data_IF_532623414201
#
_entry.id   IF_532623414201
#
_cell.length_a   1.000
_cell.length_b   1.000
_cell.length_c   1.000
_cell.angle_alpha   90.00
_cell.angle_beta   90.00
_cell.angle_gamma   90.00
#
_symmetry.space_group_name_H-M   'P 1'
#
loop_
_entity.id
_entity.type
_entity.pdbx_description
1 polymer ?
#
# COMPACT_ATOMS: atom_id res chain seq x y z
N UNK A 1 12.54 -1.59 -1.26
CA UNK A 1 12.09 -0.14 -1.21
C UNK A 1 10.61 0.29 -2.15
N UNK A 2 10.25 1.33 -2.45
CA UNK A 2 8.84 1.47 -2.43
C UNK A 2 8.49 1.02 -4.04
N UNK A 3 10.01 1.06 -4.99
CA UNK A 3 9.96 0.58 -6.07
C UNK A 3 9.83 -0.71 -6.27
N UNK A 4 9.65 -1.64 -5.21
CA UNK A 4 9.68 -3.12 -5.77
C UNK A 4 7.98 -3.27 -4.69
N UNK A 5 7.02 -2.35 -4.68
CA UNK A 5 5.91 -2.67 -4.89
C UNK A 5 5.56 -2.75 -6.27
N UNK A 6 4.28 -3.43 -6.15
CA UNK A 6 3.13 -3.62 -7.74
C UNK A 6 2.88 -2.01 -7.73
N UNK A 7 2.79 -1.13 -8.75
CA UNK A 7 1.49 -0.32 -9.05
C UNK A 7 0.73 0.04 -8.48
N UNK A 8 -0.23 -1.03 -8.00
CA UNK A 8 -1.09 -0.85 -7.68
C UNK A 8 -1.20 -0.85 -6.09
N UNK A 9 -0.22 -1.72 -5.40
CA UNK A 9 0.30 -1.34 -3.96
C UNK A 9 0.87 0.00 -3.77
N UNK A 10 1.83 0.17 -4.35
CA UNK A 10 2.17 2.14 -4.39
C UNK A 10 1.12 2.84 -4.88
N UNK A 11 -0.04 2.92 -5.43
CA UNK A 11 -1.25 3.72 -5.85
C UNK A 11 -1.79 4.01 -4.32
N UNK A 12 -1.94 2.68 -3.72
CA UNK A 12 -2.92 2.73 -2.20
C UNK A 12 -2.39 2.74 -1.64
N UNK A 13 -1.00 3.10 -1.39
CA UNK A 13 -0.26 3.72 -0.45
C UNK A 13 0.09 5.07 -0.81
N UNK A 14 0.10 5.76 -1.48
CA UNK A 14 -0.12 7.05 -1.89
C UNK A 14 -1.59 7.64 -1.86
N UNK A 15 -2.29 7.16 -2.19
CA UNK A 15 -3.44 7.39 -1.54
C UNK A 15 -4.22 7.80 -0.30
N UNK A 16 -3.63 6.40 0.51
CA UNK A 16 -4.26 6.62 2.24
C UNK A 16 -3.21 6.97 2.82
N UNK A 17 -1.65 6.89 2.11
CA UNK A 17 -0.33 7.51 3.97
C UNK A 17 -0.01 8.54 3.46
N UNK A 18 0.15 8.87 2.23
CA UNK A 18 0.40 10.38 1.72
C UNK A 18 -0.17 11.50 1.64
N UNK A 19 -1.51 11.24 0.53
CA UNK A 19 -2.72 11.75 0.59
C UNK A 19 -3.62 12.00 1.88
N UNK A 20 -3.51 10.79 2.49
CA UNK A 20 -4.43 10.68 4.01
C UNK A 20 -6.03 11.00 3.24
N UNK A 21 -6.39 10.26 2.16
CA UNK A 21 -7.76 9.81 1.94
C UNK A 21 -8.38 8.80 2.89
N UNK A 22 -9.52 8.78 3.06
CA UNK A 22 -10.28 7.55 3.85
C UNK A 22 -10.12 6.23 2.81
N UNK A 23 -10.18 5.25 3.29
CA UNK A 23 -10.61 3.81 3.00
C UNK A 23 -12.16 3.96 1.74
N UNK A 24 -13.28 4.18 2.43
CA UNK A 24 -14.05 4.77 1.75
C UNK A 24 -14.00 5.65 0.40
N UNK A 25 -13.22 6.60 0.25
CA UNK A 25 -13.13 7.00 -0.74
C UNK A 25 -11.97 6.49 -1.89
N UNK A 26 -11.41 5.77 -1.16
CA UNK A 26 -10.21 4.89 -2.67
C UNK A 26 -11.21 3.82 -2.54
N UNK A 27 -11.87 3.35 -1.62
CA UNK A 27 -12.73 1.85 -2.37
C UNK A 27 -13.90 2.37 -3.63
N UNK A 28 -13.95 4.06 -3.33
CA UNK A 28 -15.33 4.42 -4.61
C UNK A 28 -14.12 4.54 -5.85
N UNK A 29 -12.93 5.23 -5.89
CA UNK A 29 -11.84 5.73 -6.59
C UNK A 29 -11.54 4.32 -7.52
N UNK A 30 -11.36 2.96 -7.01
CA UNK A 30 -11.16 2.08 -6.97
C UNK A 30 -11.87 0.78 -7.38
N UNK A 31 -13.14 1.60 -7.27
CA UNK A 31 -14.40 0.62 -8.14
C UNK A 31 -14.12 -0.64 -7.00
N UNK A 32 -14.22 -0.64 -5.54
CA UNK A 32 -13.93 -1.64 -4.69
C UNK A 32 -14.76 -2.03 -3.70
N UNK A 33 -14.68 -2.70 -2.27
CA UNK A 33 -15.05 -2.34 -1.09
C UNK A 33 -14.16 -1.95 -0.25
N UNK A 34 -14.69 -1.49 0.79
CA UNK A 34 -13.83 -0.91 1.84
C UNK A 34 -12.62 -2.24 2.48
N UNK A 35 -13.36 -2.82 2.66
CA UNK A 35 -12.93 -4.37 3.31
C UNK A 35 -11.63 -4.67 2.36
N UNK A 36 -11.94 -4.20 0.90
CA UNK A 36 -10.48 -4.42 0.20
C UNK A 36 -9.45 -4.04 0.19
N UNK A 37 -9.70 -2.74 0.19
CA UNK A 37 -8.88 -1.89 0.79
C UNK A 37 -8.20 -1.86 1.68
N UNK A 38 -8.73 -1.95 2.74
CA UNK A 38 -8.27 -2.55 4.38
C UNK A 38 -6.86 -3.44 3.82
N UNK A 39 -7.57 -4.87 3.32
CA UNK A 39 -6.87 -5.91 2.82
C UNK A 39 -5.40 -5.55 2.58
N UNK A 40 -5.33 -5.13 1.20
CA UNK A 40 -4.85 -4.30 0.61
C UNK A 40 -3.55 -3.58 1.03
N UNK A 41 -4.29 -2.66 1.42
CA UNK A 41 -3.24 -1.33 2.29
C UNK A 41 -2.70 -2.79 3.36
N UNK A 42 -3.15 -3.36 4.05
CA UNK A 42 -2.08 -3.93 5.09
C UNK A 42 -1.21 -5.10 4.53
N UNK A 43 -1.45 -5.45 3.43
CA UNK A 43 -0.19 -6.20 2.85
C UNK A 43 0.77 -5.76 1.99
N UNK A 44 0.21 -4.29 1.16
CA UNK A 44 0.95 -3.12 0.93
C UNK A 44 2.11 -2.83 1.77
N UNK A 45 1.41 -3.15 3.22
CA UNK A 45 2.86 -2.25 4.19
C UNK A 45 3.24 -3.13 4.52
N UNK A 46 3.16 -4.66 4.84
CA UNK A 46 3.87 -5.72 5.12
C UNK A 46 4.96 -5.75 3.77
N UNK A 47 4.67 -6.07 2.53
CA UNK A 47 5.75 -6.28 1.44
C UNK A 47 6.27 -5.36 1.93
N UNK A 48 6.14 -4.11 1.52
CA UNK A 48 7.56 -2.78 2.10
C UNK A 48 8.10 -2.91 3.35
N UNK A 49 7.47 -3.81 4.53
CA UNK A 49 8.48 -3.56 5.57
C UNK A 49 9.29 -4.70 4.79
N UNK A 50 8.83 -6.03 3.87
CA UNK A 50 10.09 -6.60 4.20
C UNK A 50 11.27 -6.52 3.40
N UNK A 51 10.64 -5.73 1.88
CA UNK A 51 11.53 -5.08 1.41
C UNK A 51 12.72 -3.93 2.08
N UNK A 52 12.23 -3.21 3.15
CA UNK A 52 13.26 -2.53 3.82
C UNK A 52 13.77 -3.32 4.63
N UNK A 53 13.46 -4.61 5.61
CA UNK A 53 14.07 -5.31 5.98
C UNK A 53 15.73 -6.05 5.17
N UNK A 54 15.38 -6.53 4.12
CA UNK A 54 16.12 -7.39 2.94
C UNK A 54 16.97 -6.06 2.58
N UNK A 55 16.84 -4.69 2.49
CA UNK A 55 17.69 -4.11 2.23
C UNK A 55 18.92 -4.05 3.62
N UNK A 56 18.16 -3.42 4.84
CA UNK A 56 18.95 -3.55 6.17
C UNK A 56 19.95 -4.85 6.19
N UNK A 57 19.59 -6.25 5.21
CA UNK A 57 20.86 -7.25 5.78
C UNK A 57 21.27 -7.38 4.59
N UNK A 58 21.19 -6.37 3.30
CA UNK A 58 22.14 -6.50 2.51
C UNK A 58 22.91 -5.18 2.43
N UNK A 59 23.08 -4.47 3.00
CA UNK A 59 24.22 -3.66 3.51
C UNK A 59 24.98 -3.79 4.60
#
# INVERSE_FOLDING_TARGET
>A
SLAKLSEEQRELLVLTRFQHLKYEEVATIMNTTVANIKVKVHRAIGKLREYYFELEKTN
#
